data_IF_840820911143
#
_entry.id   IF_840820911143
#
_cell.length_a   1.000
_cell.length_b   1.000
_cell.length_c   1.000
_cell.angle_alpha   90.00
_cell.angle_beta   90.00
_cell.angle_gamma   90.00
#
_symmetry.space_group_name_H-M   'P 1'
#
loop_
_entity.id
_entity.type
_entity.pdbx_description
1 polymer ?
#
# COMPACT_ATOMS: atom_id res chain seq x y z
N UNK A 1 34.55 10.87 25.23
CA UNK A 1 33.74 9.33 25.15
C UNK A 1 32.92 9.32 25.40
N UNK A 2 31.64 10.23 26.15
CA UNK A 2 30.94 9.74 26.33
C UNK A 2 28.97 10.11 26.28
N UNK A 3 28.91 10.79 25.23
CA UNK A 3 28.29 11.67 24.31
C UNK A 3 27.18 10.20 23.71
N UNK A 4 27.67 9.27 23.23
CA UNK A 4 27.01 8.27 22.28
C UNK A 4 25.90 7.86 22.41
N UNK A 5 25.99 7.24 23.80
CA UNK A 5 25.48 6.27 24.18
C UNK A 5 23.75 6.86 24.83
N UNK A 6 23.74 7.98 24.87
CA UNK A 6 22.48 8.32 25.50
C UNK A 6 21.90 9.20 24.14
N UNK A 7 22.40 9.48 23.04
CA UNK A 7 21.83 9.73 21.94
C UNK A 7 21.01 8.56 21.21
N UNK A 8 21.30 7.26 21.56
CA UNK A 8 20.92 6.13 21.05
C UNK A 8 19.71 5.90 22.12
N UNK A 9 19.61 5.99 23.40
CA UNK A 9 18.61 5.89 24.36
C UNK A 9 17.69 6.62 23.98
N UNK A 10 18.06 8.14 23.91
CA UNK A 10 16.84 9.46 23.43
C UNK A 10 16.20 9.10 21.93
N UNK A 11 16.89 8.75 21.36
CA UNK A 11 15.71 7.79 19.91
C UNK A 11 14.97 6.84 20.10
N UNK A 12 15.67 6.33 20.76
CA UNK A 12 14.78 4.55 20.97
C UNK A 12 13.52 4.88 21.77
N UNK A 13 13.79 6.08 22.89
CA UNK A 13 12.90 6.26 23.87
C UNK A 13 11.66 7.69 22.94
N UNK A 14 12.17 8.07 21.95
CA UNK A 14 11.47 8.99 20.95
C UNK A 14 10.36 7.93 20.21
N UNK A 15 11.16 6.53 19.60
CA UNK A 15 10.39 6.05 18.86
C UNK A 15 8.98 4.95 19.32
N UNK A 16 9.29 4.77 20.80
CA UNK A 16 8.54 4.13 21.54
C UNK A 16 7.12 5.31 22.04
N UNK A 17 7.76 6.41 21.91
CA UNK A 17 6.26 7.60 22.40
C UNK A 17 6.05 7.57 21.13
N UNK A 18 6.17 7.75 20.02
CA UNK A 18 5.21 7.33 18.60
C UNK A 18 4.47 6.84 18.28
N UNK A 19 5.02 5.54 18.67
CA UNK A 19 4.63 4.11 18.51
C UNK A 19 2.66 4.00 19.33
N UNK A 20 2.93 4.97 20.83
CA UNK A 20 2.04 4.65 21.76
C UNK A 20 0.87 5.64 21.56
N UNK A 21 0.86 6.35 20.03
CA UNK A 21 -0.33 6.83 19.39
C UNK A 21 -1.04 5.69 18.14
N UNK A 22 -0.89 4.68 18.05
CA UNK A 22 -1.75 4.36 17.19
C UNK A 22 -3.27 3.25 17.56
N UNK A 23 -3.85 3.89 17.50
CA UNK A 23 -5.15 3.39 17.77
C UNK A 23 -5.47 2.75 16.73
N UNK A 24 -6.36 1.15 16.70
CA UNK A 24 -6.77 0.35 15.71
C UNK A 24 -8.45 0.73 15.41
N UNK A 25 -8.56 0.90 14.33
CA UNK A 25 -9.72 1.64 13.45
C UNK A 25 -9.86 0.58 12.61
N UNK A 26 -11.44 0.72 12.49
CA UNK A 26 -12.09 -0.34 11.42
C UNK A 26 -12.43 0.54 10.28
N UNK A 27 -11.80 0.05 8.92
CA UNK A 27 -11.62 0.18 7.82
C UNK A 27 -12.40 -0.40 6.48
N UNK A 28 -13.50 -0.11 6.25
CA UNK A 28 -14.61 -0.69 5.25
C UNK A 28 -13.96 -0.67 3.85
N UNK A 29 -13.41 -2.34 3.45
CA UNK A 29 -12.80 -2.44 1.78
C UNK A 29 -13.85 -3.18 1.57
N UNK A 30 -13.97 -2.94 -0.05
CA UNK A 30 -14.85 -3.84 -0.92
C UNK A 30 -14.42 -4.96 -0.85
N UNK A 31 -15.44 -6.30 -0.95
CA UNK A 31 -14.76 -7.32 -1.63
C UNK A 31 -14.14 -7.75 -2.94
N UNK A 32 -13.35 -8.85 -2.80
CA UNK A 32 -12.90 -8.96 -4.32
C UNK A 32 -13.97 -9.58 -5.16
N UNK A 33 -13.90 -9.42 -6.56
CA UNK A 33 -14.70 -9.67 -7.60
C UNK A 33 -15.06 -10.97 -8.35
N UNK A 34 -13.43 -11.53 -8.65
CA UNK A 34 -13.27 -12.45 -8.89
C UNK A 34 -13.13 -13.51 -7.97
N UNK A 35 -13.69 -14.69 -8.59
CA UNK A 35 -12.91 -16.06 -7.95
C UNK A 35 -12.38 -17.21 -8.91
N UNK A 36 -11.85 -17.72 -8.20
CA UNK A 36 -11.11 -19.06 -9.32
C UNK A 36 -11.91 -20.66 -8.83
N UNK A 37 -12.55 -21.05 -9.83
CA UNK A 37 -13.08 -22.36 -9.43
C UNK A 37 -12.81 -23.50 -8.96
N UNK A 38 -13.36 -24.11 -8.20
CA UNK A 38 -12.98 -24.92 -6.98
C UNK A 38 -11.64 -24.72 -5.47
N UNK A 39 -11.72 -23.44 -5.44
CA UNK A 39 -11.43 -22.81 -4.33
C UNK A 39 -12.01 -22.36 -3.58
N UNK A 40 -11.96 -21.70 -1.95
CA UNK A 40 -12.93 -21.28 -1.36
C UNK A 40 -12.89 -19.25 -1.61
N UNK A 41 -13.70 -18.97 -1.78
CA UNK A 41 -13.70 -17.34 -1.57
C UNK A 41 -14.41 -16.85 -0.61
N UNK A 42 -13.92 -15.89 0.08
CA UNK A 42 -14.23 -15.32 0.97
C UNK A 42 -15.03 -13.68 0.37
N UNK A 43 -16.49 -13.59 0.78
CA UNK A 43 -17.51 -12.70 0.41
C UNK A 43 -16.82 -11.91 1.60
N UNK A 44 -16.38 -10.75 1.09
CA UNK A 44 -15.66 -9.79 2.39
C UNK A 44 -17.10 -8.80 2.51
N UNK A 45 -17.88 -8.39 3.67
CA UNK A 45 -18.66 -7.49 4.13
C UNK A 45 -18.67 -6.78 5.26
N UNK A 46 -17.87 -5.54 4.94
CA UNK A 46 -17.34 -5.08 6.82
C UNK A 46 -18.43 -3.84 6.71
N UNK A 47 -19.22 -3.66 7.85
CA UNK A 47 -19.54 -2.05 8.12
C UNK A 47 -19.13 -1.74 9.30
N UNK A 48 -18.60 -0.62 9.75
CA UNK A 48 -17.68 0.04 10.47
C UNK A 48 -18.68 0.76 11.54
N UNK A 49 -18.89 0.16 12.72
CA UNK A 49 -19.68 2.10 13.74
C UNK A 49 -19.16 3.10 13.53
N UNK A 50 -20.11 4.04 13.44
CA UNK A 50 -19.21 5.33 13.71
C UNK A 50 -18.71 5.61 15.06
N UNK A 51 -18.91 4.68 15.86
CA UNK A 51 -18.82 4.86 17.24
C UNK A 51 -19.06 3.32 18.23
N UNK A 52 -17.77 2.72 18.35
CA UNK A 52 -17.27 1.25 18.82
C UNK A 52 -18.21 1.20 20.12
N UNK A 53 -17.51 2.29 20.69
CA UNK A 53 -18.14 2.19 22.18
C UNK A 53 -19.65 1.95 23.10
N UNK A 54 -20.53 1.96 21.59
CA UNK A 54 -21.86 1.77 21.55
C UNK A 54 -22.19 0.10 21.41
N UNK A 55 -22.89 -0.62 22.28
CA UNK A 55 -23.47 -1.72 22.22
C UNK A 55 -24.48 -1.49 20.94
N UNK A 56 -24.59 -2.67 20.06
CA UNK A 56 -25.59 -2.79 19.08
C UNK A 56 -26.23 -4.20 19.33
N UNK A 57 -27.70 -4.52 18.87
CA UNK A 57 -27.69 -5.72 18.26
C UNK A 57 -27.83 -5.85 16.88
N UNK A 58 -26.95 -6.52 16.37
CA UNK A 58 -26.59 -6.54 14.81
C UNK A 58 -27.54 -7.99 14.00
N UNK A 59 -27.88 -7.55 13.19
CA UNK A 59 -28.75 -8.74 12.48
C UNK A 59 -28.15 -8.55 11.07
N UNK A 60 -27.66 -10.00 10.44
CA UNK A 60 -26.94 -9.87 9.16
C UNK A 60 -27.59 -10.98 8.18
N UNK A 61 -28.57 -10.56 6.74
CA UNK A 61 -29.11 -11.29 6.06
C UNK A 61 -28.24 -11.08 4.84
N UNK A 62 -27.89 -12.19 4.27
CA UNK A 62 -27.15 -12.34 3.12
C UNK A 62 -28.37 -12.92 1.75
N UNK A 63 -27.91 -12.39 0.56
CA UNK A 63 -29.00 -12.17 -0.98
C UNK A 63 -28.25 -13.11 -1.75
N UNK A 64 -28.78 -13.90 -2.32
CA UNK A 64 -28.00 -14.22 -3.86
C UNK A 64 -28.83 -13.71 -4.85
N UNK A 65 -28.67 -13.34 -5.83
CA UNK A 65 -29.15 -12.63 -6.99
C UNK A 65 -28.16 -13.20 -8.48
N UNK A 66 -28.85 -14.39 -8.97
CA UNK A 66 -28.15 -15.01 -10.10
C UNK A 66 -28.75 -13.62 -11.30
N UNK A 67 -27.67 -13.65 -12.39
CA UNK A 67 -28.02 -12.94 -13.56
C UNK A 67 -29.11 -12.93 -14.06
N UNK A 68 -30.13 -11.77 -13.84
CA UNK A 68 -31.59 -11.65 -14.42
C UNK A 68 -32.42 -12.31 -13.43
N UNK A 69 -32.16 -12.81 -12.47
CA UNK A 69 -32.99 -13.51 -11.91
C UNK A 69 -33.63 -12.48 -10.28
N UNK A 70 -34.23 -12.94 -9.51
CA UNK A 70 -34.41 -12.22 -8.18
C UNK A 70 -33.70 -12.55 -6.97
N UNK A 71 -34.13 -11.97 -5.54
CA UNK A 71 -33.17 -11.60 -4.59
C UNK A 71 -33.81 -12.92 -3.65
N UNK A 72 -32.98 -13.80 -3.54
CA UNK A 72 -32.85 -15.51 -2.89
C UNK A 72 -32.39 -15.47 -1.43
N UNK A 73 -32.76 -14.93 -0.13
CA UNK A 73 -31.65 -15.40 1.19
C UNK A 73 -30.74 -16.79 0.85
N UNK A 74 -30.02 -16.45 1.55
CA UNK A 74 -29.03 -17.62 1.21
C UNK A 74 -28.74 -18.01 2.83
N UNK A 75 -28.08 -16.95 3.97
CA UNK A 75 -28.16 -16.73 5.55
C UNK A 75 -28.13 -15.65 6.40
N UNK A 76 -28.91 -15.83 7.28
CA UNK A 76 -28.72 -15.05 8.46
C UNK A 76 -28.17 -15.38 9.78
N UNK A 77 -27.40 -14.42 10.20
CA UNK A 77 -26.52 -14.04 11.47
C UNK A 77 -27.65 -13.52 12.69
N UNK A 78 -28.47 -14.04 13.57
CA UNK A 78 -28.81 -13.54 14.59
C UNK A 78 -28.48 -14.10 15.54
N UNK A 79 -27.72 -13.61 16.63
CA UNK A 79 -27.04 -14.64 17.96
C UNK A 79 -26.75 -16.37 17.30
N UNK A 80 -27.43 -16.57 16.19
CA UNK A 80 -26.96 -18.35 16.18
C UNK A 80 -26.87 -17.68 14.50
N UNK A 81 -26.18 -19.14 13.90
CA UNK A 81 -25.95 -19.05 12.47
C UNK A 81 -27.35 -19.74 11.97
N UNK A 82 -27.93 -19.49 10.99
CA UNK A 82 -29.11 -19.60 10.50
C UNK A 82 -28.72 -19.66 8.59
N UNK A 83 -28.62 -21.13 8.33
CA UNK A 83 -28.48 -20.75 6.76
C UNK A 83 -29.69 -21.66 6.58
N UNK A 84 -30.39 -20.67 5.28
CA UNK A 84 -31.48 -21.05 4.44
C UNK A 84 -31.58 -22.07 3.63
N UNK A 85 -32.13 -22.92 3.22
CA UNK A 85 -32.20 -24.26 2.37
C UNK A 85 -32.05 -23.68 0.50
N UNK A 86 -30.90 -23.96 0.25
CA UNK A 86 -30.40 -23.14 -1.40
C UNK A 86 -29.32 -24.24 -1.69
N UNK A 87 -29.11 -24.09 -2.97
CA UNK A 87 -27.87 -23.87 -3.79
C UNK A 87 -26.75 -24.10 -2.89
N UNK A 88 -26.10 -23.11 -1.48
CA UNK A 88 -25.50 -23.28 -1.05
C UNK A 88 -25.02 -23.86 -0.13
N UNK A 89 -26.40 -24.44 0.30
CA UNK A 89 -26.11 -25.14 1.40
C UNK A 89 -25.41 -26.19 2.23
N UNK A 90 -24.37 -26.09 3.10
CA UNK A 90 -23.17 -26.69 3.83
C UNK A 90 -22.03 -26.34 3.10
N UNK A 91 -22.07 -25.58 2.20
CA UNK A 91 -21.06 -24.90 1.71
C UNK A 91 -20.84 -23.50 2.30
N UNK A 92 -21.91 -22.85 2.80
CA UNK A 92 -21.44 -21.70 3.69
C UNK A 92 -21.00 -21.18 4.92
N UNK A 93 -19.63 -20.86 4.97
CA UNK A 93 -18.95 -20.69 6.53
C UNK A 93 -18.79 -18.99 6.59
N UNK A 94 -19.22 -18.96 8.14
CA UNK A 94 -19.60 -17.88 9.02
C UNK A 94 -18.00 -17.71 9.12
N UNK A 95 -17.63 -15.96 8.20
CA UNK A 95 -16.28 -15.71 8.96
C UNK A 95 -16.06 -14.28 9.45
N UNK A 96 -17.47 -13.73 9.91
CA UNK A 96 -17.32 -12.69 10.88
C UNK A 96 -16.50 -12.22 12.06
N UNK A 97 -16.48 -11.09 12.50
CA UNK A 97 -15.36 -10.61 13.95
C UNK A 97 -16.52 -11.01 14.97
N UNK A 98 -16.13 -10.97 15.84
CA UNK A 98 -16.93 -10.64 17.90
C UNK A 98 -17.52 -9.82 17.58
N UNK A 99 -17.11 -8.56 17.28
CA UNK A 99 -17.57 -7.28 17.31
C UNK A 99 -18.46 -7.18 16.11
N UNK A 100 -19.16 -8.05 15.14
CA UNK A 100 -19.90 -7.63 14.56
C UNK A 100 -19.93 -6.69 13.11
N UNK A 101 -18.28 -6.15 12.93
CA UNK A 101 -17.83 -4.78 12.30
C UNK A 101 -17.77 -5.78 11.21
N UNK A 102 -17.48 -7.11 10.95
CA UNK A 102 -16.98 -8.07 9.82
C UNK A 102 -17.80 -9.22 9.83
N UNK A 103 -18.94 -9.45 8.45
CA UNK A 103 -19.86 -9.94 8.94
C UNK A 103 -19.46 -11.14 7.64
N UNK A 104 -18.16 -10.78 7.13
CA UNK A 104 -18.26 -11.35 6.31
C UNK A 104 -18.51 -13.42 5.97
N UNK A 105 -18.88 -13.86 4.71
CA UNK A 105 -18.83 -15.21 4.83
C UNK A 105 -18.14 -15.83 3.61
N UNK A 106 -17.79 -17.35 3.80
CA UNK A 106 -16.86 -17.87 3.01
C UNK A 106 -17.86 -19.14 2.28
N UNK A 107 -17.58 -18.89 1.06
CA UNK A 107 -18.34 -19.92 0.04
C UNK A 107 -16.73 -21.27 -0.31
N UNK A 108 -17.28 -22.30 0.03
CA UNK A 108 -16.12 -23.13 -0.20
C UNK A 108 -16.70 -24.10 -1.45
N UNK A 109 -15.48 -24.43 -1.52
CA UNK A 109 -15.97 -24.72 -3.90
C UNK A 109 -16.28 -24.41 -4.21
N UNK A 110 -16.02 -23.07 -4.89
CA UNK A 110 -16.73 -22.48 -5.90
C UNK A 110 -16.99 -22.46 -7.21
N UNK A 111 -18.15 -22.46 -7.46
CA UNK A 111 -18.07 -23.01 -8.80
C UNK A 111 -18.60 -21.98 -9.99
N UNK A 112 -18.52 -22.28 -11.26
CA UNK A 112 -18.61 -21.17 -12.45
C UNK A 112 -20.45 -20.93 -12.28
N UNK A 113 -21.18 -22.00 -12.04
CA UNK A 113 -22.80 -21.42 -11.66
C UNK A 113 -23.16 -20.47 -10.42
N UNK A 114 -22.27 -20.30 -9.38
CA UNK A 114 -22.37 -19.28 -7.96
C UNK A 114 -21.88 -17.86 -8.32
N UNK A 115 -21.40 -18.01 -10.00
CA UNK A 115 -21.33 -16.30 -10.48
C UNK A 115 -22.65 -15.20 -10.28
N UNK A 116 -22.52 -14.23 -10.08
CA UNK A 116 -23.74 -13.78 -9.24
C UNK A 116 -23.62 -12.12 -9.00
N UNK A 117 -24.88 -12.04 -8.09
CA UNK A 117 -24.70 -10.85 -7.14
C UNK A 117 -25.12 -11.05 -5.33
N UNK A 118 -24.50 -10.94 -4.85
CA UNK A 118 -24.35 -11.37 -3.74
C UNK A 118 -24.95 -9.98 -2.82
N UNK A 119 -25.56 -10.17 -1.88
CA UNK A 119 -26.06 -8.62 -1.33
C UNK A 119 -25.93 -9.01 0.34
N UNK A 120 -25.30 -8.41 0.83
CA UNK A 120 -24.97 -8.20 2.60
C UNK A 120 -26.14 -7.11 3.05
N UNK A 121 -27.18 -7.71 3.78
CA UNK A 121 -27.80 -6.28 4.63
C UNK A 121 -27.51 -6.49 6.17
N UNK A 122 -27.31 -5.23 6.77
CA UNK A 122 -26.84 -5.32 7.80
C UNK A 122 -27.32 -4.41 8.56
N UNK A 123 -28.62 -4.95 9.92
CA UNK A 123 -29.43 -4.12 10.15
C UNK A 123 -29.32 -4.46 11.79
N UNK A 124 -28.86 -3.36 12.18
CA UNK A 124 -28.03 -2.85 13.75
C UNK A 124 -29.65 -1.71 14.81
N UNK A 125 -29.69 -2.40 15.70
CA UNK A 125 -30.20 -2.21 16.51
C UNK A 125 -29.54 -1.49 18.04
N UNK A 126 -28.92 -0.34 18.15
CA UNK A 126 -28.38 0.40 19.11
C UNK A 126 -29.12 0.88 20.09
N UNK A 127 -28.91 0.12 21.61
CA UNK A 127 -29.27 0.00 22.65
C UNK A 127 -28.85 1.21 23.37
N UNK A 128 -29.65 2.83 23.46
CA UNK A 128 -29.18 3.71 24.47
C UNK A 128 -30.37 3.77 25.40
N UNK A 129 -29.85 4.90 26.27
CA UNK A 129 -30.70 4.11 27.50
C UNK A 129 -32.23 4.81 27.24
N UNK A 130 -32.45 5.81 26.63
CA UNK A 130 -34.01 6.87 26.51
C UNK A 130 -34.26 6.04 25.38
N UNK A 131 -33.79 5.77 23.75
CA UNK A 131 -34.04 5.44 22.40
C UNK A 131 -33.58 4.21 21.97
N UNK A 132 -34.09 3.42 21.28
CA UNK A 132 -33.63 2.09 20.20
C UNK A 132 -33.33 2.82 18.49
N UNK A 133 -32.43 3.07 18.52
CA UNK A 133 -32.73 3.79 16.36
C UNK A 133 -32.10 2.31 15.72
N UNK A 134 -32.85 2.07 14.73
CA UNK A 134 -32.66 1.10 13.79
C UNK A 134 -32.01 1.66 12.95
N UNK A 135 -30.48 1.11 11.91
CA UNK A 135 -29.85 1.54 11.29
C UNK A 135 -29.69 0.45 10.52
N UNK A 136 -29.69 0.29 8.70
CA UNK A 136 -29.74 -0.97 8.18
C UNK A 136 -28.64 -0.18 7.03
N UNK A 137 -27.72 -1.27 6.48
CA UNK A 137 -26.45 -0.78 5.79
C UNK A 137 -26.75 -1.81 4.81
N UNK A 138 -26.56 -1.95 3.71
CA UNK A 138 -26.83 -2.72 2.50
C UNK A 138 -25.23 -2.53 1.31
N UNK A 139 -24.49 -3.97 1.35
CA UNK A 139 -23.22 -3.57 0.30
C UNK A 139 -23.44 -4.77 -0.21
N UNK A 140 -23.40 -4.57 -1.85
CA UNK A 140 -23.57 -5.27 -2.99
C UNK A 140 -21.88 -5.95 -3.38
N UNK A 141 -22.04 -7.01 -4.14
CA UNK A 141 -20.53 -7.75 -4.46
C UNK A 141 -21.07 -8.20 -5.70
N UNK A 142 -20.84 -7.95 -6.83
CA UNK A 142 -20.70 -8.59 -7.65
C UNK A 142 -19.60 -10.06 -8.18
N UNK A 143 -20.06 -10.82 -8.17
CA UNK A 143 -18.97 -11.99 -8.20
C UNK A 143 -18.98 -12.64 -9.72
N UNK A 144 -17.83 -12.99 -10.25
CA UNK A 144 -17.46 -13.61 -11.37
C UNK A 144 -16.72 -14.94 -10.95
N UNK A 145 -17.16 -15.69 -11.41
CA UNK A 145 -16.02 -17.11 -11.34
C UNK A 145 -15.35 -17.59 -12.73
N UNK A 146 -13.97 -17.12 -12.39
CA UNK A 146 -13.40 -17.58 -13.51
C UNK A 146 -12.56 -19.08 -13.05
N UNK A 147 -12.01 -19.86 -14.29
CA UNK A 147 -11.24 -20.79 -14.61
C UNK A 147 -10.00 -20.67 -13.53
N UNK A 148 -9.24 -19.39 -14.20
CA UNK A 148 -8.23 -19.27 -13.74
C UNK A 148 -7.63 -17.97 -13.27
N UNK A 149 -7.06 -17.45 -12.40
CA UNK A 149 -6.82 -16.53 -11.67
C UNK A 149 -6.52 -15.29 -12.67
N UNK A 150 -7.02 -14.33 -13.11
CA UNK A 150 -6.30 -13.06 -13.46
C UNK A 150 -4.93 -12.68 -12.61
N UNK A 151 -4.36 -12.02 -13.12
CA UNK A 151 -2.81 -11.42 -12.95
C UNK A 151 -3.10 -9.94 -12.60
N UNK A 152 -3.08 -9.51 -11.66
CA UNK A 152 -2.91 -8.79 -11.12
C UNK A 152 -2.12 -7.41 -12.12
N UNK A 153 -2.87 -6.76 -13.14
CA UNK A 153 -2.43 -5.79 -13.81
C UNK A 153 -1.56 -4.98 -13.19
N UNK A 154 -1.88 -4.24 -12.29
CA UNK A 154 -1.52 -3.15 -11.29
C UNK A 154 0.09 -3.35 -10.98
N UNK A 155 -0.19 -4.67 -10.32
CA UNK A 155 1.46 -4.79 -9.83
C UNK A 155 2.33 -4.90 -10.58
N UNK A 156 1.81 -6.01 -12.21
CA UNK A 156 2.98 -6.08 -12.68
C UNK A 156 3.27 -4.80 -13.60
N UNK A 157 1.90 -3.78 -13.60
CA UNK A 157 2.94 -2.32 -14.11
C UNK A 157 3.45 -1.12 -13.23
N UNK A 158 3.31 -1.62 -11.98
CA UNK A 158 4.08 -1.09 -10.91
C UNK A 158 5.41 -1.46 -11.20
N UNK A 159 5.46 -3.17 -11.19
CA UNK A 159 6.92 -3.42 -10.92
C UNK A 159 7.68 -2.53 -12.01
N UNK A 160 7.18 -2.70 -13.93
CA UNK A 160 7.63 -2.00 -15.00
C UNK A 160 7.84 -0.95 -14.51
N UNK A 161 7.26 -0.30 -14.00
CA UNK A 161 7.17 1.39 -14.11
C UNK A 161 8.73 1.57 -12.82
N UNK A 162 9.06 0.85 -11.93
CA UNK A 162 10.12 1.11 -11.25
C UNK A 162 11.22 0.85 -11.88
N UNK A 163 11.80 -0.31 -12.64
CA UNK A 163 12.75 -0.64 -13.21
C UNK A 163 13.01 0.47 -13.60
N UNK A 164 12.10 0.97 -15.22
CA UNK A 164 12.30 2.00 -15.65
C UNK A 164 12.53 3.43 -15.09
N UNK A 165 12.60 3.41 -13.99
CA UNK A 165 12.56 4.84 -13.34
C UNK A 165 14.11 4.51 -13.00
N UNK A 166 14.28 2.91 -12.31
CA UNK A 166 15.85 3.06 -11.72
C UNK A 166 16.85 2.92 -12.54
N UNK A 167 16.60 2.47 -13.90
CA UNK A 167 17.35 2.34 -15.15
C UNK A 167 17.68 3.68 -15.68
N UNK A 168 16.45 4.96 -15.83
CA UNK A 168 16.62 6.46 -16.06
C UNK A 168 17.44 6.90 -14.95
N UNK A 169 17.04 7.05 -13.70
CA UNK A 169 17.93 7.46 -12.59
C UNK A 169 19.70 7.11 -12.49
N UNK A 170 19.59 6.21 -12.69
CA UNK A 170 21.51 5.69 -12.92
C UNK A 170 22.09 6.13 -14.24
N UNK A 171 21.30 6.34 -15.35
CA UNK A 171 21.62 6.06 -16.42
C UNK A 171 22.11 8.11 -16.38
N UNK A 172 21.12 8.61 -15.63
CA UNK A 172 21.47 10.37 -15.29
C UNK A 172 22.28 10.79 -13.82
N UNK A 173 22.70 9.82 -13.10
CA UNK A 173 23.56 9.84 -12.49
C UNK A 173 25.03 9.44 -12.97
N UNK A 174 25.06 8.42 -13.84
CA UNK A 174 26.13 8.09 -14.72
C UNK A 174 26.85 9.21 -15.78
N UNK A 175 26.03 10.06 -16.00
CA UNK A 175 26.14 10.74 -17.40
C UNK A 175 26.48 11.84 -16.75
N UNK A 176 26.01 12.72 -15.11
CA UNK A 176 26.25 13.28 -14.43
C UNK A 176 27.92 13.42 -13.84
N UNK A 177 28.25 11.77 -13.59
CA UNK A 177 29.30 11.06 -13.17
C UNK A 177 30.75 11.53 -13.71
N UNK A 178 30.09 10.92 -15.25
CA UNK A 178 30.70 11.28 -16.57
C UNK A 178 31.67 12.58 -16.41
N UNK A 179 30.47 13.86 -16.52
CA UNK A 179 30.83 14.98 -16.88
C UNK A 179 31.34 15.45 -16.04
N UNK A 180 30.92 15.27 -15.04
CA UNK A 180 31.95 16.29 -13.39
C UNK A 180 33.44 15.52 -13.37
N UNK A 181 33.66 14.37 -13.79
CA UNK A 181 34.85 13.58 -13.75
C UNK A 181 35.57 14.35 -15.40
N UNK A 182 34.69 14.37 -16.21
CA UNK A 182 35.62 14.78 -17.76
C UNK A 182 35.81 16.87 -17.27
N UNK A 183 34.98 17.13 -16.54
CA UNK A 183 35.42 19.03 -15.82
C UNK A 183 36.55 18.68 -15.37
N UNK A 184 36.22 18.36 -14.50
CA UNK A 184 37.67 18.13 -13.21
C UNK A 184 39.14 17.66 -13.90
N UNK A 185 39.16 16.97 -14.31
CA UNK A 185 40.16 16.27 -15.32
C UNK A 185 41.00 17.35 -16.16
N UNK A 186 39.80 18.21 -17.11
CA UNK A 186 40.55 19.30 -18.04
C UNK A 186 40.59 20.56 -16.93
N UNK A 187 40.24 20.61 -15.40
CA UNK A 187 40.67 21.63 -14.96
C UNK A 187 42.05 21.39 -13.89
N UNK A 188 42.26 20.21 -13.55
CA UNK A 188 43.45 19.36 -13.02
C UNK A 188 44.97 19.58 -14.42
N UNK A 189 44.48 18.96 -15.66
CA UNK A 189 45.55 19.82 -16.67
C UNK A 189 45.42 20.78 -17.20
N UNK A 190 44.76 22.12 -16.58
CA UNK A 190 44.81 22.78 -16.93
C UNK A 190 45.53 24.13 -15.94
N UNK A 191 45.25 23.27 -14.67
CA UNK A 191 46.15 23.61 -13.40
C UNK A 191 47.71 23.48 -13.23
N UNK A 192 48.45 22.12 -13.75
CA UNK A 192 49.44 21.77 -13.98
C UNK A 192 49.96 22.70 -15.45
N UNK A 193 49.64 22.61 -16.32
CA UNK A 193 50.25 23.66 -17.30
C UNK A 193 50.82 25.17 -16.83
N UNK A 194 49.71 25.72 -16.43
CA UNK A 194 49.50 26.92 -15.30
C UNK A 194 50.94 26.90 -14.25
N UNK A 195 51.10 25.63 -13.71
CA UNK A 195 52.06 25.92 -12.37
C UNK A 195 53.40 25.55 -13.23
N UNK A 196 53.46 24.75 -14.27
CA UNK A 196 54.84 24.86 -14.81
C UNK A 196 55.22 25.73 -15.58
N UNK A 197 54.40 27.06 -16.28
CA UNK A 197 54.36 27.96 -16.46
C UNK A 197 55.42 29.39 -15.70
N UNK A 198 54.62 28.90 -14.60
CA UNK A 198 55.70 29.63 -13.46
C UNK A 198 57.00 29.14 -12.94
N UNK A 199 57.21 28.09 -13.37
CA UNK A 199 58.32 27.24 -12.77
C UNK A 199 59.97 27.81 -14.13
N UNK A 200 59.05 27.22 -15.08
CA UNK A 200 59.80 27.78 -15.80
C UNK A 200 60.66 29.40 -16.28
N UNK A 201 61.03 30.02 -15.38
CA UNK A 201 61.80 31.45 -15.46
C UNK A 201 63.18 30.75 -15.98
N UNK A 202 63.69 31.25 -17.29
CA UNK A 202 65.01 31.22 -18.02
C UNK A 202 66.15 31.84 -16.96
N UNK A 203 66.85 31.56 -16.89
CA UNK A 203 68.06 31.95 -15.57
C UNK A 203 69.35 32.28 -17.24
N UNK A 204 68.80 33.22 -17.69
CA UNK A 204 70.31 34.19 -18.13
C UNK A 204 69.61 35.16 -18.55
N UNK A 205 70.46 36.80 -18.39
CA UNK A 205 71.52 36.94 -18.74
C UNK A 205 71.99 37.77 -17.31
N UNK A 206 73.57 37.00 -16.92
CA UNK A 206 74.38 38.21 -16.21
C UNK A 206 75.59 38.75 -17.10
N UNK A 207 75.71 40.12 -17.70
CA UNK A 207 76.63 41.05 -17.92
C UNK A 207 75.66 42.16 -18.76
N UNK A 208 76.33 43.64 -18.07
CA UNK A 208 76.88 44.28 -18.52
C UNK A 208 76.97 46.30 -17.77
N UNK A 209 78.50 45.70 -17.18
CA UNK A 209 79.01 47.01 -16.36
C UNK A 209 79.82 47.77 -17.76
N UNK A 210 79.66 49.05 -18.10
CA UNK A 210 80.11 49.48 -18.65
C UNK A 210 79.43 51.00 -19.17
N UNK A 211 79.83 51.67 -18.34
CA UNK A 211 80.53 53.21 -18.71
C UNK A 211 81.35 53.36 -19.94
N UNK A 212 81.32 54.30 -20.67
CA UNK A 212 80.90 55.80 -20.67
C UNK A 212 80.27 56.63 -21.90
N UNK A 213 80.11 57.77 -21.68
CA UNK A 213 80.13 58.81 -22.42
C UNK A 213 79.81 58.70 -24.03
N UNK A 214 79.13 59.94 -24.68
CA UNK A 214 80.05 60.59 -25.61
C UNK A 214 78.77 62.51 -25.33
N UNK A 215 79.72 62.58 -25.54
CA UNK A 215 78.63 64.62 -26.03
C UNK A 215 78.30 64.59 -27.53
#
# INVERSE_FOLDING_TARGET
MAALPRLVCASSVVLVVWAGFCSAVCVEVPSETEAVQGKDMKLLCISCMKREEVTANTVVEWFYRPEGGKDEPIYEYRKKNHEFPSRFSGRLQWNGSKDMQDVSITVVNVTLNDSGIYTCNITREFEFEIHRPLFTSSRLIHLTVVEEAGEDFTSVISEIMMYILLVFLTLWLLIEMVYCYRKVSKAEEAAQENATDYLAIPSENKENCAVPVEE
#
